data_IF_547642620605
#
_entry.id   IF_547642620605
#
_cell.length_a   1.000
_cell.length_b   1.000
_cell.length_c   1.000
_cell.angle_alpha   90.00
_cell.angle_beta   90.00
_cell.angle_gamma   90.00
#
_symmetry.space_group_name_H-M   'P 1'
#
loop_
_entity.id
_entity.type
_entity.pdbx_description
1 polymer ?
#
# COMPACT_ATOMS: atom_id res chain seq x y z
N UNK A 1 -16.45 -70.33 12.03
CA UNK A 1 -16.92 -69.95 12.61
C UNK A 1 -15.75 -68.90 13.69
N UNK A 2 -16.08 -68.22 14.57
CA UNK A 2 -14.98 -67.77 15.09
C UNK A 2 -14.63 -66.33 14.12
N UNK A 3 -15.20 -65.30 14.40
CA UNK A 3 -15.25 -64.16 15.37
C UNK A 3 -14.40 -62.49 14.79
N UNK A 4 -15.30 -61.36 14.00
CA UNK A 4 -14.76 -60.40 13.89
C UNK A 4 -15.05 -59.48 15.31
N UNK A 5 -13.97 -59.05 15.80
CA UNK A 5 -14.15 -58.05 16.84
C UNK A 5 -14.11 -56.80 16.32
N UNK A 6 -15.18 -56.18 16.43
CA UNK A 6 -15.64 -54.40 16.00
C UNK A 6 -15.59 -53.67 17.39
N UNK A 7 -14.52 -53.03 17.38
CA UNK A 7 -14.25 -52.22 18.52
C UNK A 7 -14.47 -50.46 17.95
N UNK A 8 -15.92 -50.14 18.58
CA UNK A 8 -16.75 -48.75 18.75
C UNK A 8 -15.84 -48.07 19.38
N UNK A 9 -15.05 -47.19 18.73
CA UNK A 9 -14.47 -46.15 19.92
C UNK A 9 -15.50 -45.09 19.84
N UNK A 10 -15.62 -44.82 21.04
CA UNK A 10 -16.82 -43.37 21.24
C UNK A 10 -15.90 -41.98 21.28
N UNK A 11 -15.66 -41.27 20.34
CA UNK A 11 -14.80 -40.41 20.34
C UNK A 11 -16.03 -38.88 21.21
N UNK A 12 -15.63 -39.10 22.61
CA UNK A 12 -16.71 -37.68 23.19
C UNK A 12 -15.80 -36.70 22.95
N UNK A 13 -16.41 -35.89 21.61
CA UNK A 13 -15.64 -34.53 21.34
C UNK A 13 -16.06 -33.87 22.42
N UNK A 14 -16.21 -33.44 23.82
CA UNK A 14 -15.50 -32.52 24.84
C UNK A 14 -15.57 -31.01 23.67
N UNK A 15 -16.46 -30.03 23.82
CA UNK A 15 -16.23 -29.12 22.69
C UNK A 15 -16.23 -28.23 24.55
N UNK A 16 -14.62 -28.23 24.59
CA UNK A 16 -14.14 -27.16 25.42
C UNK A 16 -14.70 -26.04 25.17
N UNK A 17 -15.44 -25.36 25.51
CA UNK A 17 -15.35 -23.42 25.83
C UNK A 17 -14.81 -23.67 26.63
N UNK A 18 -13.69 -22.39 25.76
CA UNK A 18 -12.54 -21.95 26.27
C UNK A 18 -13.30 -20.93 27.35
N UNK A 19 -12.99 -21.29 28.77
CA UNK A 19 -13.13 -20.71 29.64
C UNK A 19 -12.71 -19.27 29.34
N UNK A 20 -13.61 -18.10 29.40
CA UNK A 20 -13.59 -16.83 29.53
C UNK A 20 -12.11 -16.42 30.59
N UNK A 21 -10.64 -15.86 30.32
CA UNK A 21 -9.71 -15.67 30.95
C UNK A 21 -9.58 -14.32 31.72
N UNK A 22 -8.89 -14.29 32.63
CA UNK A 22 -8.61 -12.64 33.28
C UNK A 22 -8.09 -11.93 32.40
N UNK A 23 -8.42 -10.58 32.57
CA UNK A 23 -7.73 -9.55 31.20
C UNK A 23 -6.28 -9.54 31.23
N UNK A 24 -5.88 -9.78 29.77
CA UNK A 24 -4.87 -9.47 29.69
C UNK A 24 -4.05 -8.27 28.84
N UNK A 25 -2.92 -7.74 28.96
CA UNK A 25 -2.54 -7.29 27.74
C UNK A 25 -2.45 -7.90 26.03
N UNK A 26 -2.09 -6.70 25.30
CA UNK A 26 -2.34 -7.15 24.03
C UNK A 26 -1.06 -6.38 22.88
N UNK A 27 -0.31 -6.78 21.99
CA UNK A 27 0.17 -6.34 21.16
C UNK A 27 0.32 -6.84 20.02
N UNK A 28 -0.78 -6.61 19.02
CA UNK A 28 -1.16 -7.06 17.59
C UNK A 28 -0.64 -6.32 16.82
N UNK A 29 -0.41 -6.55 15.58
CA UNK A 29 0.20 -6.23 14.46
C UNK A 29 -0.65 -6.76 13.51
N UNK A 30 -1.77 -5.69 12.60
CA UNK A 30 -2.60 -5.64 11.39
C UNK A 30 -2.05 -4.83 9.93
N UNK A 31 -2.44 -5.62 9.28
CA UNK A 31 -2.54 -4.20 8.01
C UNK A 31 -3.27 -5.18 7.04
N UNK A 32 -3.92 -4.06 5.57
CA UNK A 32 -4.59 -4.22 4.62
C UNK A 32 -3.59 -4.14 3.21
N UNK A 33 -3.74 -3.70 2.19
CA UNK A 33 -3.22 -3.85 0.72
C UNK A 33 -4.42 -3.10 -0.13
N UNK A 34 -4.93 -2.14 -0.66
CA UNK A 34 -6.49 -1.55 -1.20
C UNK A 34 -5.90 -0.72 -2.18
N UNK A 35 -6.41 -0.88 -3.21
CA UNK A 35 -6.66 0.18 -4.44
C UNK A 35 -6.95 1.48 -4.01
N UNK A 36 -6.48 2.65 -4.11
CA UNK A 36 -6.83 4.29 -3.57
C UNK A 36 -8.63 4.14 -4.28
N UNK A 37 -8.84 3.89 -5.48
CA UNK A 37 -10.36 3.82 -6.19
C UNK A 37 -11.46 3.11 -5.65
N UNK A 38 -10.28 2.23 -4.49
CA UNK A 38 -11.96 1.23 -4.67
C UNK A 38 -11.22 0.52 -3.36
N UNK A 39 -11.48 1.45 -1.76
CA UNK A 39 -11.00 0.96 -0.52
C UNK A 39 -12.36 0.65 0.08
N UNK A 40 -11.93 -0.77 0.84
CA UNK A 40 -12.61 -1.62 1.52
C UNK A 40 -13.72 -0.74 2.14
N UNK A 41 -14.92 -1.51 2.30
CA UNK A 41 -16.02 -1.14 3.65
C UNK A 41 -15.89 -0.86 4.92
N UNK A 42 -14.88 -1.70 5.35
CA UNK A 42 -13.94 -2.24 6.84
C UNK A 42 -12.77 -2.69 6.79
N UNK A 43 -12.31 -2.16 7.67
CA UNK A 43 -10.78 -2.84 8.04
C UNK A 43 -10.77 -2.50 9.88
N UNK A 44 -11.17 -4.20 10.07
CA UNK A 44 -10.79 -4.42 11.40
C UNK A 44 -9.61 -4.52 12.01
N UNK A 45 -9.07 -3.73 13.11
CA UNK A 45 -7.83 -3.88 14.14
C UNK A 45 -7.91 -4.60 15.33
N UNK A 46 -9.04 -4.94 15.91
CA UNK A 46 -9.38 -5.70 16.51
C UNK A 46 -10.91 -6.00 16.80
N UNK A 47 -11.54 -7.67 16.62
CA UNK A 47 -12.55 -8.14 16.05
C UNK A 47 -12.86 -8.99 17.28
N UNK A 48 -14.19 -8.67 17.72
CA UNK A 48 -14.25 -9.78 19.29
C UNK A 48 -13.51 -9.67 20.11
N UNK A 49 -13.06 -9.14 20.08
CA UNK A 49 -11.64 -9.00 21.85
C UNK A 49 -11.96 -8.68 23.28
N UNK A 50 -11.67 -9.78 23.84
CA UNK A 50 -12.39 -10.11 25.27
C UNK A 50 -11.61 -9.33 26.03
N UNK A 51 -12.29 -8.70 27.00
CA UNK A 51 -11.85 -7.34 28.17
C UNK A 51 -11.31 -8.38 29.29
N UNK A 52 -11.60 -9.92 29.44
CA UNK A 52 -11.45 -10.28 30.60
C UNK A 52 -13.53 -11.11 30.96
N UNK A 53 -13.05 -11.80 31.23
CA UNK A 53 -14.55 -12.26 31.89
C UNK A 53 -14.83 -13.47 32.69
N UNK A 54 -14.93 -13.42 33.89
CA UNK A 54 -15.84 -14.23 34.70
C UNK A 54 -17.15 -14.85 34.84
N UNK A 55 -17.06 -16.39 34.55
CA UNK A 55 -18.86 -16.79 34.66
C UNK A 55 -19.26 -16.77 36.35
N UNK A 56 -18.64 -17.12 36.91
CA UNK A 56 -18.78 -17.01 38.36
C UNK A 56 -19.40 -15.56 38.89
N UNK A 57 -18.45 -14.75 38.75
CA UNK A 57 -18.65 -12.81 39.20
C UNK A 57 -18.62 -12.08 37.51
N UNK A 58 -19.64 -12.13 36.69
CA UNK A 58 -19.84 -11.30 35.45
C UNK A 58 -19.14 -9.79 35.22
N UNK A 59 -19.68 -9.22 36.78
CA UNK A 59 -19.44 -7.91 37.15
C UNK A 59 -17.97 -7.54 37.56
N UNK A 60 -17.07 -8.79 37.70
CA UNK A 60 -15.88 -8.23 37.51
C UNK A 60 -14.73 -7.48 36.65
N UNK A 61 -14.92 -8.38 35.46
CA UNK A 61 -14.42 -7.90 34.44
C UNK A 61 -15.35 -7.92 33.08
N UNK A 62 -16.41 -8.02 33.18
CA UNK A 62 -17.64 -7.83 32.14
C UNK A 62 -17.58 -6.51 32.30
N UNK A 63 -17.34 -5.43 32.46
CA UNK A 63 -17.17 -4.00 33.17
C UNK A 63 -16.14 -3.56 32.54
N UNK A 64 -14.84 -4.62 32.40
CA UNK A 64 -13.77 -3.34 31.77
C UNK A 64 -14.13 -3.06 30.50
N UNK A 65 -13.13 -1.73 30.84
CA UNK A 65 -13.57 -0.66 29.34
C UNK A 65 -11.27 -0.60 28.69
N UNK A 66 -11.85 -0.06 27.52
CA UNK A 66 -10.91 0.71 27.05
C UNK A 66 -10.79 1.89 26.84
N UNK A 67 -9.68 2.69 27.45
CA UNK A 67 -9.50 4.15 27.11
C UNK A 67 -7.92 4.68 26.62
N UNK A 68 -8.23 5.67 25.70
CA UNK A 68 -6.63 6.33 25.57
C UNK A 68 -6.52 6.49 26.37
N UNK A 69 -4.95 7.23 26.27
CA UNK A 69 -4.01 7.26 26.94
C UNK A 69 -3.78 9.28 27.06
N UNK A 70 -4.55 9.34 26.14
CA UNK A 70 -4.66 11.15 26.50
C UNK A 70 -6.18 11.57 25.69
N UNK A 71 -6.93 12.80 25.72
CA UNK A 71 -7.96 12.96 25.26
C UNK A 71 -7.62 13.98 24.00
N UNK A 72 -6.53 14.34 23.70
CA UNK A 72 -6.28 15.56 22.57
C UNK A 72 -5.21 14.82 22.04
N UNK A 73 -4.33 14.45 22.18
CA UNK A 73 -3.27 13.91 21.57
C UNK A 73 -3.18 12.26 20.59
N UNK A 74 -3.50 12.78 19.28
CA UNK A 74 -3.57 11.68 18.21
C UNK A 74 -2.58 10.60 18.08
N UNK A 75 -1.75 11.02 18.70
CA UNK A 75 -0.67 10.25 18.32
C UNK A 75 -0.49 8.96 18.25
N UNK A 76 -1.17 8.14 19.46
CA UNK A 76 -1.75 7.00 19.93
C UNK A 76 -2.99 7.00 20.26
N UNK A 77 -3.95 7.93 19.29
CA UNK A 77 -5.30 7.69 19.59
C UNK A 77 -5.63 8.37 20.77
N UNK A 78 -6.45 9.59 20.32
CA UNK A 78 -7.48 10.54 21.20
C UNK A 78 -8.75 10.45 21.36
N UNK A 79 -9.05 10.40 22.43
CA UNK A 79 -10.65 9.91 23.27
C UNK A 79 -10.69 10.16 24.88
N UNK A 80 -11.95 9.81 25.04
CA UNK A 80 -11.95 9.46 26.42
C UNK A 80 -11.14 8.73 27.07
N UNK A 81 -10.05 8.99 27.92
CA UNK A 81 -9.11 8.39 29.02
C UNK A 81 -9.46 7.72 30.21
N UNK A 82 -10.23 8.08 30.57
CA UNK A 82 -11.15 7.21 31.97
C UNK A 82 -12.62 6.66 31.40
N UNK A 83 -12.96 5.66 32.53
CA UNK A 83 -14.46 4.97 32.14
C UNK A 83 -15.13 5.77 32.76
N UNK A 84 -16.25 5.50 31.98
CA UNK A 84 -17.70 6.62 32.36
C UNK A 84 -18.91 5.17 32.79
N UNK A 85 -19.91 5.60 33.04
CA UNK A 85 -20.83 4.75 33.59
C UNK A 85 -22.41 4.93 32.41
N UNK A 86 -22.79 3.78 31.86
CA UNK A 86 -23.61 4.32 30.89
C UNK A 86 -24.21 5.14 29.98
N UNK A 87 -24.75 5.71 31.88
CA UNK A 87 -25.72 7.31 30.98
C UNK A 87 -24.87 8.32 30.45
N UNK A 88 -23.67 8.20 30.54
CA UNK A 88 -22.71 9.22 30.51
C UNK A 88 -22.28 8.72 28.95
N UNK A 89 -22.41 7.65 28.31
CA UNK A 89 -22.47 7.05 26.62
C UNK A 89 -22.52 8.24 25.82
N UNK A 90 -21.66 9.03 24.68
CA UNK A 90 -22.10 9.92 23.84
C UNK A 90 -22.93 9.43 22.81
N UNK A 91 -22.81 10.05 21.79
CA UNK A 91 -23.45 9.48 20.73
C UNK A 91 -22.76 8.76 19.95
N UNK A 92 -23.11 7.72 18.83
CA UNK A 92 -22.67 7.18 18.28
C UNK A 92 -22.21 8.14 16.77
N UNK A 93 -21.26 7.75 15.73
CA UNK A 93 -20.08 6.56 15.71
C UNK A 93 -18.95 7.04 16.70
N UNK A 94 -18.44 6.14 17.44
CA UNK A 94 -17.30 6.40 18.75
C UNK A 94 -16.05 6.32 18.23
N UNK A 95 -15.95 7.40 17.74
CA UNK A 95 -14.61 7.73 17.01
C UNK A 95 -13.56 8.25 18.12
N UNK A 96 -12.30 7.82 17.58
CA UNK A 96 -10.80 7.80 17.65
C UNK A 96 -9.89 8.43 17.00
N UNK A 97 -9.56 9.30 17.35
CA UNK A 97 -8.38 10.25 16.50
C UNK A 97 -7.56 9.29 15.93
N UNK A 98 -6.44 8.88 15.52
CA UNK A 98 -5.36 8.45 15.17
C UNK A 98 -4.35 8.73 14.23
N UNK A 99 -3.29 8.81 14.27
CA UNK A 99 -2.59 9.65 13.44
C UNK A 99 -2.06 8.45 12.67
N UNK A 100 -1.87 8.75 11.86
CA UNK A 100 -1.42 7.82 10.41
C UNK A 100 -0.59 8.55 9.88
N UNK A 101 1.09 8.19 9.27
CA UNK A 101 1.92 8.50 9.18
C UNK A 101 2.76 7.91 7.80
N UNK A 102 2.77 8.44 6.50
CA UNK A 102 3.13 8.41 5.66
C UNK A 102 4.65 8.06 5.32
N UNK A 103 5.21 6.52 5.40
CA UNK A 103 6.70 5.83 5.74
C UNK A 103 7.57 6.65 4.80
N UNK A 104 7.54 7.27 3.26
CA UNK A 104 8.27 7.79 2.61
C UNK A 104 8.81 9.10 3.26
N UNK A 105 7.25 10.09 3.10
CA UNK A 105 7.06 11.29 2.84
C UNK A 105 7.16 11.96 4.13
N UNK A 106 6.84 11.36 5.13
CA UNK A 106 6.55 11.54 6.57
C UNK A 106 4.98 12.52 6.39
N UNK A 107 4.64 12.42 5.29
CA UNK A 107 3.32 13.62 5.85
C UNK A 107 2.29 12.62 6.82
N UNK A 108 1.52 13.01 7.47
CA UNK A 108 0.55 12.96 8.53
C UNK A 108 -1.12 13.20 8.04
N UNK A 109 -1.58 12.36 8.53
CA UNK A 109 -3.01 12.63 8.33
C UNK A 109 -4.00 11.97 9.61
N UNK A 110 -4.74 12.71 10.19
CA UNK A 110 -5.81 11.60 11.69
C UNK A 110 -6.82 11.24 10.95
N UNK A 111 -7.02 10.15 11.01
CA UNK A 111 -8.11 9.27 10.85
C UNK A 111 -9.11 8.79 11.75
N UNK A 112 -9.96 8.68 11.75
CA UNK A 112 -10.95 8.39 12.79
C UNK A 112 -11.14 6.54 12.84
N UNK A 113 -10.36 5.64 13.55
CA UNK A 113 -11.18 4.54 14.30
C UNK A 113 -12.18 4.52 15.25
N UNK A 114 -12.94 3.49 15.11
CA UNK A 114 -14.48 3.81 15.82
C UNK A 114 -14.22 2.21 16.87
N UNK A 115 -14.21 2.96 18.19
CA UNK A 115 -14.04 1.78 19.02
C UNK A 115 -15.24 1.36 20.04
N UNK A 116 -16.23 0.29 19.18
CA UNK A 116 -17.60 -0.48 20.05
C UNK A 116 -17.26 -1.39 21.35
N UNK A 117 -17.73 -0.95 22.46
CA UNK A 117 -17.67 -1.81 23.23
C UNK A 117 -19.51 -2.66 23.18
N UNK A 118 -19.37 -4.16 22.92
CA UNK A 118 -20.54 -4.91 22.92
C UNK A 118 -20.76 -5.15 24.43
N UNK A 119 -21.78 -4.98 25.20
CA UNK A 119 -22.80 -5.82 26.19
C UNK A 119 -23.71 -6.76 26.29
N UNK A 120 -23.97 -8.08 26.16
CA UNK A 120 -24.79 -8.73 26.51
C UNK A 120 -25.47 -8.97 27.88
N UNK A 121 -26.89 -7.64 28.23
CA UNK A 121 -27.12 -8.19 29.64
C UNK A 121 -28.56 -8.16 29.20
N UNK A 122 -29.21 -8.34 29.83
CA UNK A 122 -31.24 -8.53 30.22
C UNK A 122 -31.28 -9.29 28.72
N UNK A 123 -30.95 -10.27 28.08
CA UNK A 123 -31.43 -10.65 26.80
C UNK A 123 -30.95 -9.35 25.58
N UNK A 124 -30.46 -8.57 26.21
CA UNK A 124 -30.34 -7.55 25.12
C UNK A 124 -28.86 -6.86 24.87
N UNK A 125 -28.55 -6.72 23.72
CA UNK A 125 -27.35 -6.19 23.00
C UNK A 125 -27.12 -4.85 23.10
N UNK A 126 -26.35 -4.30 23.85
CA UNK A 126 -25.67 -2.50 24.72
C UNK A 126 -24.70 -2.40 23.53
N UNK A 127 -24.53 -1.74 22.71
CA UNK A 127 -23.20 -1.02 21.86
C UNK A 127 -23.03 0.46 22.83
N UNK A 128 -21.44 0.56 23.28
CA UNK A 128 -21.40 1.70 24.04
C UNK A 128 -19.72 1.91 23.35
N UNK A 129 -19.49 3.42 23.79
CA UNK A 129 -17.98 3.55 23.04
C UNK A 129 -17.18 2.80 23.81
N UNK A 130 -16.04 2.47 23.92
CA UNK A 130 -15.02 1.68 24.25
C UNK A 130 -14.71 1.84 25.89
N UNK A 131 -14.48 3.24 25.92
CA UNK A 131 -14.40 3.82 27.62
C UNK A 131 -15.55 3.31 28.58
N UNK A 132 -17.05 3.42 28.21
CA UNK A 132 -18.14 3.09 28.54
C UNK A 132 -18.34 1.44 29.10
N UNK A 133 -19.27 1.87 30.03
CA UNK A 133 -19.36 0.24 30.52
C UNK A 133 -21.35 0.17 31.46
N UNK A 134 -21.74 -0.59 31.24
CA UNK A 134 -23.41 -1.16 31.98
C UNK A 134 -22.67 -2.06 32.97
N UNK A 135 -24.07 -2.87 33.26
CA UNK A 135 -23.38 -3.72 34.54
C UNK A 135 -24.78 -4.17 35.06
N UNK A 136 -25.15 -5.36 35.72
CA UNK A 136 -26.28 -5.65 36.52
C UNK A 136 -25.73 -7.14 37.47
N UNK A 137 -26.25 -6.86 38.99
CA UNK A 137 -26.19 -7.49 39.68
C UNK A 137 -26.43 -9.11 39.79
N UNK A 138 -27.21 -8.93 39.21
CA UNK A 138 -28.07 -10.75 38.82
C UNK A 138 -26.78 -11.42 37.65
N UNK A 139 -26.10 -12.78 38.12
CA UNK A 139 -25.45 -13.11 37.11
C UNK A 139 -26.14 -14.12 35.84
N UNK A 140 -27.40 -14.45 36.33
CA UNK A 140 -28.20 -15.10 35.23
C UNK A 140 -28.62 -14.21 34.03
N UNK A 141 -28.34 -12.67 34.21
CA UNK A 141 -28.65 -11.77 33.57
C UNK A 141 -27.74 -11.46 32.73
N UNK A 142 -25.95 -12.17 32.65
CA UNK A 142 -25.40 -11.61 32.13
C UNK A 142 -25.42 -13.29 30.89
N UNK A 143 -25.55 -12.49 29.66
CA UNK A 143 -26.07 -13.24 28.57
C UNK A 143 -24.54 -14.53 27.58
N UNK A 144 -24.14 -13.36 27.52
CA UNK A 144 -22.32 -13.88 27.72
C UNK A 144 -21.37 -12.39 27.84
N UNK A 145 -19.95 -13.03 27.43
CA UNK A 145 -18.93 -12.26 27.63
C UNK A 145 -19.05 -11.35 27.11
N UNK A 146 -18.77 -9.79 27.20
CA UNK A 146 -18.36 -8.76 26.26
C UNK A 146 -17.32 -8.81 26.03
N UNK A 147 -17.14 -7.97 24.41
CA UNK A 147 -16.15 -7.68 23.81
C UNK A 147 -15.77 -6.69 22.72
N UNK A 148 -14.49 -6.38 22.47
CA UNK A 148 -14.65 -4.78 21.77
C UNK A 148 -14.29 -5.18 20.07
N UNK A 149 -14.66 -4.23 19.06
CA UNK A 149 -14.16 -4.10 17.94
C UNK A 149 -13.54 -2.91 17.87
N UNK A 150 -12.46 -2.69 17.27
CA UNK A 150 -11.95 -1.20 16.88
C UNK A 150 -11.72 -1.78 15.01
N UNK A 151 -12.21 -0.53 14.58
CA UNK A 151 -12.23 -0.85 13.08
C UNK A 151 -12.38 0.94 12.30
N UNK A 152 -11.59 0.79 10.76
CA UNK A 152 -11.62 1.75 10.25
C UNK A 152 -12.65 1.59 9.03
N UNK A 153 -13.76 2.52 9.05
CA UNK A 153 -14.50 2.70 7.80
C UNK A 153 -14.16 3.07 6.52
N UNK A 154 -14.70 2.63 5.45
CA UNK A 154 -14.11 2.98 4.05
C UNK A 154 -13.92 4.99 3.82
N UNK A 155 -15.05 5.37 4.25
CA UNK A 155 -14.76 6.96 4.09
C UNK A 155 -13.55 7.47 5.46
N UNK A 156 -12.94 7.12 6.42
CA UNK A 156 -12.33 7.20 7.14
C UNK A 156 -10.90 6.39 5.97
N UNK A 157 -10.76 5.65 5.42
CA UNK A 157 -9.56 4.98 4.21
C UNK A 157 -9.56 5.77 3.39
N UNK A 158 -10.30 6.32 2.37
CA UNK A 158 -10.68 7.08 1.48
C UNK A 158 -9.92 8.86 1.89
N UNK A 159 -9.54 8.81 2.96
CA UNK A 159 -8.54 10.08 3.27
C UNK A 159 -6.39 9.63 3.40
N UNK A 160 -6.29 8.57 3.05
CA UNK A 160 -5.26 8.02 2.68
C UNK A 160 -4.82 8.45 1.47
N UNK A 161 -5.02 10.07 0.64
CA UNK A 161 -4.55 10.16 -0.65
C UNK A 161 -3.79 9.76 -1.32
N UNK A 162 -2.38 9.85 -0.59
CA UNK A 162 -0.59 9.35 -0.85
C UNK A 162 -1.22 7.98 -1.55
N UNK A 163 -0.63 7.33 -2.29
CA UNK A 163 0.09 5.94 -2.56
C UNK A 163 1.21 5.71 -2.15
N UNK A 164 1.05 4.52 -1.48
CA UNK A 164 2.48 4.12 -0.57
C UNK A 164 1.70 3.58 0.59
N UNK A 165 3.24 3.48 2.25
CA UNK A 165 2.52 2.96 3.33
C UNK A 165 2.45 4.09 4.38
N UNK A 166 1.35 3.87 5.18
CA UNK A 166 0.90 4.44 6.15
C UNK A 166 1.12 3.39 7.26
N UNK A 167 1.61 4.39 8.03
CA UNK A 167 1.41 3.11 9.92
C UNK A 167 1.23 4.29 10.84
N UNK A 168 0.64 3.66 11.69
CA UNK A 168 -0.20 4.18 12.82
C UNK A 168 0.30 2.98 14.53
N UNK A 169 0.32 3.48 15.41
CA UNK A 169 0.06 2.68 16.31
C UNK A 169 -1.11 2.78 17.37
N UNK A 170 -1.78 2.50 17.74
CA UNK A 170 -3.55 2.66 18.69
C UNK A 170 -2.66 2.18 19.78
N UNK A 171 -2.88 2.35 20.98
CA UNK A 171 -2.98 2.50 22.55
C UNK A 171 -3.85 2.48 23.11
N UNK A 172 -4.73 1.05 23.63
CA UNK A 172 -5.57 1.59 24.79
C UNK A 172 -5.47 0.97 26.14
N UNK A 173 -5.68 1.62 27.53
CA UNK A 173 -5.62 1.01 28.68
C UNK A 173 -6.77 0.26 28.64
N UNK A 174 -6.48 -1.07 29.32
CA UNK A 174 -7.49 -2.05 29.71
C UNK A 174 -8.21 -1.33 31.23
N UNK A 175 -9.20 -1.37 31.95
CA UNK A 175 -9.81 -0.66 32.84
C UNK A 175 -10.55 -1.48 33.06
N UNK A 176 -10.48 -1.84 34.81
CA UNK A 176 -11.02 -2.36 35.65
C UNK A 176 -12.08 -1.37 36.38
N UNK A 177 -13.33 -1.68 35.94
CA UNK A 177 -14.46 -0.96 36.50
C UNK A 177 -14.44 -0.77 38.45
N UNK A 178 -15.08 0.23 38.66
CA UNK A 178 -15.01 0.05 40.44
C UNK A 178 -13.91 -0.70 40.94
N UNK A 179 -12.07 -0.86 40.61
CA UNK A 179 -11.53 -1.67 41.19
C UNK A 179 -10.95 -0.23 42.54
N UNK A 180 -11.48 0.66 42.19
CA UNK A 180 -10.49 2.06 43.39
C UNK A 180 -11.78 2.67 43.44
N UNK A 181 -11.24 3.84 44.09
CA UNK A 181 -12.27 4.96 44.12
C UNK A 181 -12.29 6.02 43.08
N UNK A 182 -13.36 6.49 42.16
CA UNK A 182 -13.72 7.16 40.85
C UNK A 182 -12.74 7.98 40.75
N UNK A 183 -12.75 8.82 42.08
CA UNK A 183 -11.45 10.11 41.70
C UNK A 183 -12.39 11.19 40.96
N UNK A 184 -13.23 11.14 40.90
CA UNK A 184 -14.25 11.74 39.45
C UNK A 184 -15.75 11.75 39.65
N UNK A 185 -16.30 11.77 37.93
CA UNK A 185 -17.87 11.19 38.29
C UNK A 185 -17.90 10.54 36.63
N UNK A 186 -18.55 9.59 37.36
CA UNK A 186 -18.80 8.47 36.09
C UNK A 186 -20.12 8.77 35.41
N UNK A 187 -20.81 9.80 36.07
CA UNK A 187 -21.99 9.86 34.91
C UNK A 187 -21.79 11.33 34.03
N UNK A 188 -20.45 11.89 34.21
CA UNK A 188 -19.93 12.87 33.25
C UNK A 188 -19.22 12.45 32.10
N UNK A 189 -19.25 12.87 31.02
CA UNK A 189 -18.41 12.14 30.23
C UNK A 189 -16.95 13.41 30.12
N UNK A 190 -16.85 14.20 30.57
CA UNK A 190 -16.28 15.32 30.87
C UNK A 190 -15.10 15.14 31.88
N UNK A 191 -15.27 14.36 32.64
CA UNK A 191 -14.29 13.89 34.00
C UNK A 191 -13.85 12.00 34.21
N UNK A 192 -15.06 11.49 34.10
CA UNK A 192 -15.02 10.15 33.91
C UNK A 192 -14.36 9.53 35.36
N UNK A 193 -13.80 8.23 35.82
CA UNK A 193 -13.22 8.06 36.41
C UNK A 193 -11.90 7.75 36.50
N UNK A 194 -10.52 8.22 36.85
CA UNK A 194 -9.75 8.95 36.26
C UNK A 194 -8.97 7.44 37.42
N UNK A 195 -9.79 7.38 38.66
CA UNK A 195 -8.95 6.58 40.18
C UNK A 195 -8.83 5.08 40.17
N UNK A 196 -9.96 4.42 38.61
CA UNK A 196 -10.00 3.05 38.32
C UNK A 196 -8.48 2.88 38.12
N UNK A 197 -8.40 1.68 37.90
CA UNK A 197 -6.96 0.50 38.31
C UNK A 197 -6.92 0.21 36.42
N UNK A 198 -5.44 0.55 35.65
CA UNK A 198 -5.19 0.22 34.63
C UNK A 198 -4.67 -1.06 34.98
N UNK A 199 -5.04 -2.66 34.95
CA UNK A 199 -5.13 -3.55 34.44
C UNK A 199 -4.01 -4.48 33.86
N UNK A 200 -4.18 -3.85 32.26
CA UNK A 200 -3.16 -4.03 31.13
C UNK A 200 -3.32 -2.56 30.17
N UNK A 201 -2.57 -3.15 28.91
CA UNK A 201 -2.58 -2.55 28.07
C UNK A 201 -2.58 -3.05 26.90
N UNK A 202 -3.28 -2.83 25.54
CA UNK A 202 -3.68 -2.78 24.16
C UNK A 202 -2.60 -1.95 23.39
N UNK A 203 -1.82 -2.90 22.39
CA UNK A 203 -1.40 -2.35 21.17
C UNK A 203 -1.41 -2.75 20.04
N UNK A 204 -1.99 -2.14 18.97
CA UNK A 204 -1.98 -2.06 17.55
C UNK A 204 -0.82 -1.67 16.96
N UNK A 205 -0.07 -2.33 16.63
CA UNK A 205 0.60 -1.71 15.11
C UNK A 205 0.20 -1.78 13.61
N UNK A 206 -0.41 -0.85 13.05
CA UNK A 206 -1.00 -0.91 12.41
C UNK A 206 -0.45 -0.41 10.94
N UNK A 207 -0.68 -1.07 9.31
CA UNK A 207 0.15 -1.15 8.20
C UNK A 207 -0.96 -1.00 7.29
N UNK A 208 -1.08 0.27 6.53
CA UNK A 208 -1.69 0.35 5.78
C UNK A 208 -1.16 0.71 4.30
N UNK A 209 -1.11 0.07 2.79
CA UNK A 209 -0.78 0.27 1.88
C UNK A 209 -1.85 0.40 1.17
N UNK A 210 -1.74 1.62 0.45
CA UNK A 210 -2.52 2.29 -0.95
C UNK A 210 -1.61 2.19 -2.23
N UNK A 211 -2.37 1.34 -2.51
CA UNK A 211 -1.98 1.35 -4.40
C UNK A 211 -3.08 2.19 -5.09
N UNK A 212 -2.00 2.43 -5.88
CA UNK A 212 -2.76 3.34 -7.58
C UNK A 212 -2.66 2.54 -8.89
N UNK A 213 -2.90 1.46 -8.87
CA UNK A 213 -2.43 0.75 -10.02
C UNK A 213 -3.22 1.12 -11.53
N UNK A 214 -3.82 2.14 -11.44
CA UNK A 214 -4.57 3.09 -12.43
C UNK A 214 -3.59 4.49 -13.27
N UNK A 215 -2.88 4.86 -11.97
CA UNK A 215 -1.59 5.57 -12.58
C UNK A 215 -0.61 5.14 -12.59
N UNK A 216 -0.35 3.44 -12.71
CA UNK A 216 1.06 3.51 -13.53
C UNK A 216 1.47 4.22 -14.87
N UNK A 217 2.67 4.68 -14.91
CA UNK A 217 3.31 4.89 -15.85
C UNK A 217 4.37 4.98 -16.33
N UNK A 218 4.59 5.47 -17.99
CA UNK A 218 6.19 5.54 -17.89
C UNK A 218 6.61 7.36 -18.23
N UNK A 219 6.88 8.28 -17.33
CA UNK A 219 7.07 9.32 -16.98
C UNK A 219 8.12 9.87 -18.44
N UNK A 220 8.20 10.73 -19.55
CA UNK A 220 8.68 11.42 -19.91
C UNK A 220 9.16 13.10 -19.45
N UNK A 221 9.98 13.46 -19.11
CA UNK A 221 10.10 15.30 -18.83
C UNK A 221 10.08 15.90 -19.94
N UNK A 222 10.52 15.65 -20.60
CA UNK A 222 10.23 16.49 -21.71
C UNK A 222 8.88 16.79 -22.63
N UNK A 223 8.05 15.11 -22.36
CA UNK A 223 6.73 15.16 -22.68
C UNK A 223 5.66 15.13 -22.31
N UNK A 224 5.71 15.99 -21.31
CA UNK A 224 4.80 15.73 -20.14
C UNK A 224 3.06 15.50 -20.66
N UNK A 225 2.98 16.34 -21.41
CA UNK A 225 1.08 15.87 -22.04
C UNK A 225 1.48 15.85 -23.56
N UNK A 226 2.45 15.31 -24.47
CA UNK A 226 1.94 15.28 -25.88
C UNK A 226 2.64 13.37 -26.56
N UNK A 227 2.76 13.71 -27.76
CA UNK A 227 3.33 12.47 -27.88
C UNK A 227 4.73 12.94 -28.46
N UNK A 228 5.46 11.58 -27.45
CA UNK A 228 7.15 11.90 -27.68
C UNK A 228 7.32 11.85 -29.39
N UNK A 229 8.00 12.74 -29.76
CA UNK A 229 9.06 12.70 -30.76
C UNK A 229 10.27 13.14 -30.80
N UNK A 230 10.69 11.97 -31.25
CA UNK A 230 12.47 11.79 -30.70
C UNK A 230 13.37 11.94 -32.17
N UNK A 231 14.33 12.91 -32.54
CA UNK A 231 15.30 12.70 -33.34
C UNK A 231 16.00 11.87 -33.26
N UNK A 232 16.95 10.81 -34.07
CA UNK A 232 18.30 10.32 -33.84
C UNK A 232 19.37 11.19 -34.09
N UNK A 233 19.25 12.46 -34.49
CA UNK A 233 20.42 13.65 -34.60
C UNK A 233 21.44 12.84 -35.59
N UNK A 234 20.77 12.78 -36.35
CA UNK A 234 21.57 12.32 -38.01
C UNK A 234 22.45 13.28 -38.60
N UNK A 235 24.00 13.12 -38.33
CA UNK A 235 24.96 14.12 -38.56
C UNK A 235 25.81 13.83 -39.96
N UNK A 236 26.10 14.37 -41.06
CA UNK A 236 27.29 14.34 -42.22
C UNK A 236 28.45 14.53 -41.44
N UNK A 237 29.28 13.76 -41.83
CA UNK A 237 30.78 14.09 -41.26
C UNK A 237 31.36 14.00 -43.07
N UNK A 238 31.35 15.14 -43.59
CA UNK A 238 32.24 15.52 -45.05
C UNK A 238 33.54 15.45 -44.93
N UNK A 239 34.66 14.09 -45.97
CA UNK A 239 35.78 14.54 -45.86
C UNK A 239 37.02 13.41 -45.09
N UNK A 240 36.16 12.08 -44.93
CA UNK A 240 37.23 10.73 -44.52
C UNK A 240 37.38 10.03 -45.86
N UNK A 241 38.51 9.14 -46.43
CA UNK A 241 38.45 8.45 -47.50
C UNK A 241 37.42 7.27 -47.05
N UNK A 242 36.28 7.40 -48.12
CA UNK A 242 35.48 6.46 -47.96
C UNK A 242 33.36 7.22 -48.21
N UNK A 243 34.03 8.31 -48.58
CA UNK A 243 32.37 8.96 -48.99
C UNK A 243 31.98 9.71 -47.92
N UNK A 244 30.71 10.45 -47.27
CA UNK A 244 30.15 10.73 -46.87
C UNK A 244 29.51 10.23 -45.92
N UNK A 245 29.99 9.16 -44.62
CA UNK A 245 29.48 8.72 -43.52
C UNK A 245 28.28 9.32 -42.97
N UNK A 246 27.22 8.85 -42.46
CA UNK A 246 25.94 9.26 -41.61
C UNK A 246 25.90 8.50 -40.65
N UNK A 247 25.84 9.39 -38.98
CA UNK A 247 25.64 8.78 -37.65
C UNK A 247 24.97 9.66 -36.82
N UNK A 248 24.18 9.10 -36.09
CA UNK A 248 23.94 10.12 -34.75
C UNK A 248 23.13 9.68 -33.47
N UNK A 249 23.29 10.27 -32.40
CA UNK A 249 22.95 9.45 -31.00
C UNK A 249 22.38 10.98 -30.37
N UNK A 250 20.71 10.36 -29.94
CA UNK A 250 20.24 11.29 -28.91
C UNK A 250 19.89 10.94 -27.69
N UNK A 251 19.90 11.48 -26.63
CA UNK A 251 18.74 10.65 -25.52
C UNK A 251 17.52 11.26 -24.84
N UNK A 252 16.99 10.30 -23.98
CA UNK A 252 15.94 10.88 -23.76
C UNK A 252 15.43 10.46 -21.57
N UNK A 253 15.38 11.45 -21.22
CA UNK A 253 15.09 11.10 -19.63
C UNK A 253 13.86 10.53 -19.87
N UNK A 254 13.76 9.72 -18.89
CA UNK A 254 12.39 8.81 -18.48
C UNK A 254 12.47 8.33 -17.56
N UNK A 255 11.24 7.92 -16.45
CA UNK A 255 11.44 7.49 -15.25
C UNK A 255 9.92 6.54 -15.04
N UNK A 256 9.57 5.75 -14.63
CA UNK A 256 8.98 5.00 -14.45
C UNK A 256 8.29 4.49 -13.16
N UNK A 257 7.02 4.50 -13.25
CA UNK A 257 5.98 4.81 -12.23
C UNK A 257 5.29 3.55 -12.17
N UNK A 258 5.24 3.20 -10.51
CA UNK A 258 4.81 1.85 -10.31
C UNK A 258 3.53 2.16 -9.58
N UNK A 259 2.86 3.04 -9.45
CA UNK A 259 1.38 3.42 -8.97
C UNK A 259 1.55 3.51 -7.53
N UNK A 260 2.52 3.08 -7.07
CA UNK A 260 2.71 3.39 -5.54
C UNK A 260 3.90 3.35 -4.74
N UNK A 261 4.64 4.98 -5.32
CA UNK A 261 5.88 5.59 -5.04
C UNK A 261 7.26 4.48 -5.07
N UNK A 262 7.30 4.01 -6.33
CA UNK A 262 8.31 2.73 -6.24
C UNK A 262 8.63 1.94 -5.50
N UNK A 263 7.68 0.92 -4.63
CA UNK A 263 7.42 0.08 -3.73
C UNK A 263 8.14 -1.61 -4.46
N UNK A 264 7.88 -1.69 -5.39
CA UNK A 264 7.93 -2.51 -6.50
C UNK A 264 9.18 -3.12 -6.44
N UNK A 265 9.59 -4.21 -5.75
CA UNK A 265 11.06 -4.65 -5.31
C UNK A 265 11.71 -5.21 -7.40
N UNK A 266 10.92 -5.43 -7.77
CA UNK A 266 11.38 -5.80 -9.69
C UNK A 266 10.96 -4.60 -10.58
N UNK A 267 11.42 -4.49 -11.48
CA UNK A 267 11.20 -3.30 -12.82
C UNK A 267 11.36 -4.35 -13.76
N UNK A 268 10.39 -4.78 -14.87
CA UNK A 268 10.90 -5.32 -15.96
C UNK A 268 10.23 -3.97 -16.95
N UNK A 269 10.95 -4.45 -18.18
CA UNK A 269 11.26 -3.49 -19.25
C UNK A 269 11.23 -4.63 -20.20
N UNK A 270 10.81 -4.11 -21.69
CA UNK A 270 10.87 -4.54 -22.75
C UNK A 270 10.75 -3.57 -24.32
N UNK A 271 11.67 -3.29 -25.01
CA UNK A 271 11.36 -2.24 -25.89
C UNK A 271 11.48 -3.18 -27.37
N UNK A 272 10.42 -2.53 -28.14
CA UNK A 272 10.16 -3.09 -29.47
C UNK A 272 9.73 -2.09 -30.49
N UNK A 273 10.38 -1.75 -31.69
CA UNK A 273 10.18 -1.22 -32.86
C UNK A 273 8.52 -1.89 -33.61
N UNK A 274 8.68 -1.52 -34.16
CA UNK A 274 6.72 -1.49 -35.38
C UNK A 274 7.01 -3.09 -35.94
N UNK A 275 7.90 -4.53 -35.32
CA UNK A 275 7.57 -5.94 -35.11
C UNK A 275 7.82 -5.83 -36.53
N UNK A 276 8.02 -5.87 -37.89
CA UNK A 276 8.05 -5.76 -39.13
C UNK A 276 9.29 -6.52 -39.39
N UNK A 277 9.44 -7.53 -40.34
CA UNK A 277 10.45 -8.71 -41.03
C UNK A 277 11.37 -7.43 -41.32
N UNK A 278 12.74 -7.68 -40.65
CA UNK A 278 13.89 -7.04 -41.38
C UNK A 278 15.12 -8.05 -41.73
N UNK A 279 15.18 -8.46 -43.01
CA UNK A 279 16.40 -9.32 -43.41
C UNK A 279 17.85 -8.46 -43.05
N UNK A 280 18.78 -9.56 -42.71
CA UNK A 280 20.38 -8.62 -42.10
C UNK A 280 20.03 -7.54 -41.26
N UNK A 281 19.18 -7.37 -40.34
CA UNK A 281 19.38 -6.23 -39.32
C UNK A 281 20.34 -7.01 -38.32
N UNK A 282 20.87 -6.32 -37.68
CA UNK A 282 22.25 -6.70 -37.07
C UNK A 282 20.88 -7.53 -35.39
N UNK A 283 21.51 -8.35 -34.91
CA UNK A 283 21.05 -8.96 -33.79
C UNK A 283 20.95 -7.74 -32.51
N UNK A 284 19.20 -7.72 -32.14
CA UNK A 284 18.65 -6.81 -31.11
C UNK A 284 18.23 -5.40 -31.67
N UNK A 285 19.36 -4.98 -32.90
CA UNK A 285 18.86 -3.80 -33.79
C UNK A 285 17.63 -3.21 -33.75
N UNK A 286 17.02 -1.98 -33.29
CA UNK A 286 15.86 -1.51 -34.02
C UNK A 286 15.46 -1.02 -35.15
N UNK A 287 14.62 -1.06 -36.05
CA UNK A 287 14.76 -0.51 -37.37
C UNK A 287 13.54 0.88 -37.08
N UNK A 288 13.77 1.79 -37.90
CA UNK A 288 13.05 2.96 -39.02
C UNK A 288 12.43 2.77 -40.27
N UNK A 289 11.71 3.33 -41.30
CA UNK A 289 11.48 3.00 -42.36
C UNK A 289 11.75 4.72 -43.20
N UNK A 290 11.73 4.26 -44.35
CA UNK A 290 11.88 5.86 -45.01
C UNK A 290 9.87 5.67 -45.69
N UNK A 291 9.19 7.05 -44.88
CA UNK A 291 8.36 7.47 -45.69
C UNK A 291 8.28 7.34 -46.96
N UNK A 292 6.83 6.73 -47.32
CA UNK A 292 6.59 6.04 -48.47
C UNK A 292 7.39 5.30 -49.38
N UNK A 293 8.18 5.10 -48.19
CA UNK A 293 9.17 3.85 -49.27
C UNK A 293 8.95 2.87 -49.09
N UNK A 294 9.53 1.39 -49.81
CA UNK A 294 9.84 0.06 -49.05
C UNK A 294 10.11 -0.55 -48.19
N UNK A 295 9.11 -1.53 -47.96
CA UNK A 295 9.10 -2.13 -46.13
C UNK A 295 9.92 -3.06 -46.30
N UNK A 296 10.35 -3.61 -47.10
CA UNK A 296 11.66 -5.12 -47.26
C UNK A 296 12.87 -4.81 -47.86
N UNK A 297 13.21 -3.17 -48.76
CA UNK A 297 14.10 -2.84 -48.83
C UNK A 297 15.07 -2.67 -47.65
N UNK A 298 15.89 -2.81 -47.54
CA UNK A 298 17.39 -2.41 -46.98
C UNK A 298 17.75 -1.11 -47.35
N UNK A 299 17.37 -0.21 -48.18
CA UNK A 299 17.87 1.10 -48.44
C UNK A 299 16.99 1.75 -48.13
N UNK A 300 15.54 1.35 -47.95
CA UNK A 300 14.61 2.28 -47.04
C UNK A 300 14.13 1.83 -45.44
N UNK A 301 14.87 1.51 -45.16
CA UNK A 301 15.34 0.92 -43.59
C UNK A 301 16.49 1.38 -42.94
N UNK A 302 16.29 2.25 -41.91
CA UNK A 302 17.83 2.67 -40.95
C UNK A 302 17.59 1.61 -39.38
N UNK A 303 18.50 1.36 -39.72
CA UNK A 303 18.95 0.65 -38.34
C UNK A 303 19.86 1.04 -36.94
N UNK A 304 19.19 1.37 -36.04
CA UNK A 304 19.34 1.75 -34.38
C UNK A 304 19.42 1.28 -33.35
N UNK A 305 20.28 1.51 -32.25
CA UNK A 305 20.22 0.74 -31.25
C UNK A 305 20.08 1.81 -30.01
N UNK A 306 19.70 1.48 -28.65
CA UNK A 306 18.87 1.09 -28.00
C UNK A 306 19.40 0.79 -26.51
N UNK A 307 19.89 1.93 -25.95
CA UNK A 307 20.44 1.53 -24.55
C UNK A 307 19.85 2.18 -23.31
N UNK A 308 19.72 1.86 -21.90
CA UNK A 308 18.86 2.18 -20.99
C UNK A 308 20.01 2.14 -19.37
N UNK A 309 20.19 3.37 -19.02
CA UNK A 309 20.72 3.34 -17.77
C UNK A 309 20.09 2.76 -16.37
N UNK A 310 20.53 1.97 -15.85
CA UNK A 310 20.12 1.19 -14.87
C UNK A 310 20.20 2.01 -13.37
N UNK A 311 19.80 2.44 -12.77
CA UNK A 311 19.73 2.87 -11.29
C UNK A 311 20.86 2.89 -10.44
N UNK A 312 20.27 1.40 -10.82
CA UNK A 312 20.68 0.85 -9.28
C UNK A 312 22.62 0.27 -9.64
N UNK A 313 22.67 0.31 -10.93
CA UNK A 313 24.40 -0.12 -11.46
C UNK A 313 24.80 0.78 -11.59
N UNK A 314 24.43 1.97 -12.01
CA UNK A 314 24.79 3.06 -13.04
C UNK A 314 25.20 2.56 -14.28
N UNK A 315 25.13 1.26 -15.22
CA UNK A 315 25.48 0.83 -16.00
C UNK A 315 24.11 0.87 -17.30
N UNK A 316 25.04 1.07 -18.28
CA UNK A 316 24.41 1.50 -19.46
C UNK A 316 24.28 0.18 -20.03
N UNK A 317 22.94 -0.50 -20.18
CA UNK A 317 23.09 -1.84 -20.43
C UNK A 317 22.25 -1.18 -22.29
N UNK A 318 22.79 -2.45 -22.97
CA UNK A 318 22.37 -2.82 -24.39
C UNK A 318 20.96 -3.22 -24.75
N UNK A 319 19.91 -2.82 -24.99
CA UNK A 319 18.63 -3.19 -25.31
C UNK A 319 18.72 -4.35 -26.42
N UNK A 320 18.66 -4.97 -26.44
CA UNK A 320 17.43 -5.87 -27.43
C UNK A 320 16.79 -5.82 -27.74
N UNK A 321 15.91 -5.83 -29.01
CA UNK A 321 14.47 -5.61 -29.43
C UNK A 321 14.00 -6.73 -29.37
N UNK A 322 12.90 -6.84 -28.58
CA UNK A 322 12.05 -7.81 -28.19
C UNK A 322 12.31 -8.37 -26.82
N UNK A 323 13.07 -8.52 -25.95
CA UNK A 323 14.02 -9.34 -24.96
C UNK A 323 13.79 -8.05 -23.91
N UNK A 324 13.27 -8.94 -23.00
CA UNK A 324 12.78 -8.51 -21.71
C UNK A 324 14.48 -7.70 -20.74
N UNK A 325 14.36 -6.92 -20.54
CA UNK A 325 15.39 -6.40 -19.49
C UNK A 325 14.61 -6.61 -17.82
N UNK A 326 15.67 -6.79 -16.58
CA UNK A 326 15.23 -7.40 -15.25
C UNK A 326 15.92 -6.17 -14.34
N UNK A 327 15.33 -5.29 -13.81
CA UNK A 327 16.01 -4.65 -12.58
C UNK A 327 15.61 -5.06 -11.32
N UNK A 328 16.48 -5.76 -10.35
CA UNK A 328 16.23 -6.00 -8.95
C UNK A 328 16.74 -5.15 -7.99
N UNK A 329 15.72 -4.57 -6.73
CA UNK A 329 16.27 -3.77 -5.96
C UNK A 329 15.81 -2.41 -6.31
N UNK A 330 14.68 -2.28 -6.88
CA UNK A 330 14.73 -1.24 -7.56
C UNK A 330 13.74 -0.05 -6.46
N UNK A 331 13.12 -0.22 -5.62
CA UNK A 331 12.37 0.37 -4.28
C UNK A 331 13.02 1.23 -3.10
N UNK A 332 14.68 0.65 -3.62
CA UNK A 332 15.77 2.06 -2.44
C UNK A 332 15.63 3.31 -2.77
N UNK A 333 15.34 4.08 -1.83
CA UNK A 333 15.07 5.15 -1.85
C UNK A 333 16.13 5.51 -2.49
N UNK A 334 17.42 5.68 -2.35
CA UNK A 334 18.45 6.28 -3.16
C UNK A 334 18.79 6.32 -4.56
N UNK A 335 17.93 5.60 -4.98
CA UNK A 335 18.29 4.74 -6.67
C UNK A 335 16.70 5.84 -7.38
N UNK A 336 15.87 6.45 -6.19
CA UNK A 336 14.67 7.33 -6.82
C UNK A 336 14.74 8.34 -7.28
N UNK A 337 13.46 9.15 -8.12
CA UNK A 337 13.92 10.29 -8.25
C UNK A 337 12.58 10.63 -8.04
N UNK A 338 12.55 12.10 -7.43
CA UNK A 338 11.19 12.33 -7.10
C UNK A 338 10.63 13.14 -8.67
N UNK A 339 9.72 13.49 -8.66
CA UNK A 339 9.04 14.21 -9.83
C UNK A 339 7.40 14.45 -9.79
N UNK A 340 6.65 14.76 -10.32
CA UNK A 340 5.51 15.38 -10.35
C UNK A 340 4.82 14.88 -11.51
N UNK A 341 3.80 14.03 -11.86
CA UNK A 341 3.07 13.59 -12.99
C UNK A 341 1.99 14.26 -13.36
N UNK A 342 2.04 14.68 -14.74
CA UNK A 342 1.10 14.82 -15.18
C UNK A 342 -0.48 14.74 -14.99
N UNK A 343 -0.99 15.80 -14.29
CA UNK A 343 -2.40 16.27 -13.83
C UNK A 343 -2.42 15.98 -12.18
N UNK A 344 -0.83 15.76 -11.97
CA UNK A 344 -0.57 15.15 -10.10
C UNK A 344 -0.39 16.42 -9.91
N UNK A 345 -1.07 16.79 -8.70
CA UNK A 345 -0.46 17.86 -7.66
C UNK A 345 0.91 17.74 -6.94
N UNK A 346 0.55 16.64 -6.43
CA UNK A 346 1.48 15.54 -5.51
C UNK A 346 2.86 15.12 -6.01
N UNK A 347 4.07 15.18 -5.27
CA UNK A 347 5.08 15.00 -6.06
C UNK A 347 5.26 13.01 -5.29
N UNK A 348 5.95 12.17 -5.88
CA UNK A 348 5.74 11.02 -6.17
C UNK A 348 7.16 10.12 -6.72
N UNK A 349 7.70 9.20 -6.01
CA UNK A 349 9.21 8.51 -6.57
C UNK A 349 8.77 7.98 -7.62
N UNK A 350 9.55 7.57 -8.66
CA UNK A 350 9.84 6.72 -9.67
C UNK A 350 11.14 6.22 -9.99
N UNK A 351 11.30 5.23 -10.97
CA UNK A 351 12.73 4.83 -11.40
C UNK A 351 13.03 5.84 -12.22
N UNK A 352 14.09 6.65 -12.45
CA UNK A 352 14.92 7.02 -13.49
C UNK A 352 15.80 6.23 -14.54
N UNK A 353 15.16 6.21 -15.59
CA UNK A 353 15.53 5.08 -16.73
C UNK A 353 15.83 5.92 -17.94
N UNK A 354 16.95 6.55 -17.84
CA UNK A 354 17.32 7.62 -19.49
C UNK A 354 17.55 6.38 -20.66
N UNK A 355 17.06 6.99 -21.53
CA UNK A 355 17.57 5.80 -22.43
C UNK A 355 18.78 6.62 -23.52
N UNK A 356 19.13 5.88 -24.44
CA UNK A 356 19.74 6.24 -25.50
C UNK A 356 19.82 6.07 -26.80
N UNK A 357 19.69 6.21 -27.90
CA UNK A 357 19.59 6.37 -29.19
C UNK A 357 20.48 6.35 -29.82
N UNK A 358 20.94 5.20 -30.62
CA UNK A 358 22.50 5.45 -31.35
C UNK A 358 22.14 5.02 -32.33
N UNK A 359 22.53 5.62 -33.98
CA UNK A 359 22.48 5.44 -35.08
C UNK A 359 23.46 5.02 -35.47
N UNK A 360 24.68 3.67 -35.68
CA UNK A 360 25.92 3.26 -36.28
C UNK A 360 26.27 4.16 -37.49
N UNK A 361 27.81 4.31 -37.85
CA UNK A 361 27.78 4.75 -38.82
C UNK A 361 27.44 4.01 -40.40
N UNK A 362 26.82 4.65 -41.07
CA UNK A 362 26.68 4.04 -42.58
C UNK A 362 26.78 5.41 -43.47
N UNK A 363 27.29 4.39 -44.50
CA UNK A 363 27.61 5.49 -46.19
C UNK A 363 26.33 5.73 -46.62
N UNK A 364 25.92 7.14 -46.72
CA UNK A 364 24.60 7.98 -47.08
C UNK A 364 24.33 7.45 -48.82
N UNK A 365 25.21 6.51 -49.33
CA UNK A 365 25.13 5.63 -50.66
C UNK A 365 24.54 4.87 -50.33
N UNK A 366 24.19 4.29 -49.34
CA UNK A 366 24.02 2.77 -49.07
C UNK A 366 22.22 2.59 -48.49
N UNK A 367 21.30 4.05 -48.65
CA UNK A 367 20.59 4.15 -48.32
C UNK A 367 19.79 5.34 -48.97
N UNK A 368 18.23 5.21 -49.76
CA UNK A 368 17.56 6.12 -50.27
C UNK A 368 17.56 7.74 -49.52
N UNK A 369 17.79 8.56 -50.25
CA UNK A 369 16.71 10.24 -49.55
C UNK A 369 15.46 9.93 -49.20
N UNK A 370 15.59 10.64 -47.83
CA UNK A 370 13.81 10.88 -47.26
C UNK A 370 13.99 10.94 -45.66
N UNK A 371 12.97 11.19 -45.71
CA UNK A 371 12.54 11.38 -44.02
C UNK A 371 12.26 9.57 -43.72
N UNK A 372 13.30 9.40 -42.68
CA UNK A 372 12.74 8.34 -41.67
C UNK A 372 11.99 8.10 -40.44
N UNK A 373 10.74 6.93 -40.42
CA UNK A 373 10.04 7.28 -39.37
C UNK A 373 9.60 5.85 -38.84
N UNK A 374 9.75 5.97 -37.39
CA UNK A 374 9.01 4.73 -37.26
C UNK A 374 8.76 4.98 -35.34
N UNK A 375 8.14 3.62 -34.72
CA UNK A 375 7.64 3.83 -33.39
C UNK A 375 8.56 2.75 -32.65
N UNK A 376 9.30 3.34 -31.10
CA UNK A 376 9.68 2.86 -30.54
C UNK A 376 8.55 2.62 -29.69
N UNK A 377 7.80 0.96 -28.56
CA UNK A 377 7.49 1.11 -27.89
C UNK A 377 7.99 0.73 -26.56
N UNK A 378 7.77 1.01 -25.59
CA UNK A 378 8.71 0.83 -24.54
C UNK A 378 7.57 0.51 -23.38
N UNK A 379 7.98 -0.94 -22.99
CA UNK A 379 6.78 -1.59 -22.12
C UNK A 379 7.37 -1.80 -20.56
N UNK A 380 6.85 -1.21 -19.93
CA UNK A 380 6.97 -1.44 -18.26
C UNK A 380 6.49 -1.99 -17.97
N UNK A 381 6.43 -2.93 -16.89
CA UNK A 381 5.69 -3.87 -15.55
C UNK A 381 6.47 -3.72 -14.19
N UNK A 382 5.85 -3.51 -13.29
CA UNK A 382 6.39 -3.11 -12.28
C UNK A 382 6.17 -4.81 -11.45
N UNK A 383 6.73 -5.35 -10.43
CA UNK A 383 6.49 -6.84 -9.99
C UNK A 383 5.35 -6.52 -9.29
N UNK A 384 4.51 -7.16 -9.32
CA UNK A 384 3.50 -7.21 -8.08
C UNK A 384 3.99 -8.18 -6.93
N UNK A 385 3.29 -7.15 -6.02
CA UNK A 385 3.74 -7.77 -4.35
C UNK A 385 2.93 -9.52 -4.28
#
# INVERSE_FOLDING_TARGET
MIKCFFILLFLSLWTGQALAGAPAGRNTSVGISFDRTAPPARFDIWFHESGGFDAADPQKWGRNTLTCQSRTDATYGACMNSPVWFSGNPAAPYAINLRFTHALTSKTVDIKVYGDHYMFINNKVFIFASFVTGGTATIADWNREPYFDFYIVKSELDKLALPGIWTATLKQNLRQWGSADCGGNFNDVNVGCPGYLTIARWQANIRIEVVDPGNQQIYLPAFPHSTPIVNLNLTNFPGRPGGSEIQGENSLDMCLYDGNNSTSTRAYLRFEDDGLPSADRAEGAFSIRRRGGSQTDTRDRLDYRVSVTNPITGATETVANGKTLVWQGTNDPQHLRQVVLPGGRESVLCIPAPIILKTPAFAASSKNAGDYTGTLRVIYTPSTL
#
